data_IF_728017748109
#
_entry.id   IF_728017748109
#
_cell.length_a   1.000
_cell.length_b   1.000
_cell.length_c   1.000
_cell.angle_alpha   90.00
_cell.angle_beta   90.00
_cell.angle_gamma   90.00
#
_symmetry.space_group_name_H-M   'P 1'
#
loop_
_entity.id
_entity.type
_entity.pdbx_description
1 polymer ?
#
# COMPACT_ATOMS: atom_id res chain seq x y z
N UNK A 1 0.39 11.23 5.15
CA UNK A 1 1.80 11.18 5.76
C UNK A 1 1.93 10.70 6.28
N UNK A 2 0.98 9.87 7.51
CA UNK A 2 0.97 8.77 8.97
C UNK A 2 1.16 8.02 8.46
N UNK A 3 0.68 7.36 7.38
CA UNK A 3 0.72 6.17 6.58
C UNK A 3 2.28 6.13 5.58
N UNK A 4 3.53 7.08 5.52
CA UNK A 4 4.64 7.21 4.43
C UNK A 4 5.54 6.20 4.97
N UNK A 5 5.86 5.94 6.65
CA UNK A 5 6.90 4.64 6.28
C UNK A 5 6.36 3.97 6.11
N UNK A 6 4.95 2.77 6.33
CA UNK A 6 4.64 1.96 5.12
C UNK A 6 5.05 2.19 3.67
N UNK A 7 4.74 3.12 3.28
CA UNK A 7 5.48 3.35 1.83
C UNK A 7 7.28 3.13 2.03
N UNK A 8 7.88 4.08 2.60
CA UNK A 8 9.51 3.89 2.70
C UNK A 8 9.82 2.61 2.67
N UNK A 9 9.55 1.74 3.71
CA UNK A 9 10.24 0.34 4.61
C UNK A 9 10.87 -0.19 3.37
N UNK A 10 9.06 -0.76 2.45
CA UNK A 10 9.19 -1.67 1.25
C UNK A 10 10.06 -0.95 -0.18
N UNK A 11 9.95 0.47 -0.53
CA UNK A 11 10.71 0.80 -0.73
C UNK A 11 12.49 0.95 -0.95
N UNK A 12 12.88 1.10 0.28
CA UNK A 12 14.28 1.05 1.30
C UNK A 12 15.07 -0.02 0.69
N UNK A 13 13.84 -1.09 0.97
CA UNK A 13 14.44 -2.55 1.12
C UNK A 13 14.44 -3.21 -0.50
N UNK A 14 13.77 -2.62 -1.78
CA UNK A 14 13.97 -3.01 -2.53
C UNK A 14 14.76 -2.43 -3.76
N UNK A 15 15.35 -1.28 -3.18
CA UNK A 15 16.50 -0.69 -3.60
C UNK A 15 17.98 -0.96 -2.96
N UNK A 16 18.02 -1.52 -1.72
CA UNK A 16 18.56 -1.86 -1.11
C UNK A 16 19.03 -3.44 -2.18
N UNK A 17 18.40 -4.00 -1.95
CA UNK A 17 17.91 -5.11 -2.95
C UNK A 17 18.72 -5.52 -4.39
N UNK A 18 18.32 -4.21 -5.19
CA UNK A 18 18.92 -4.05 -6.46
C UNK A 18 20.22 -3.90 -6.43
N UNK A 19 20.51 -3.57 -5.46
CA UNK A 19 21.85 -3.27 -5.70
C UNK A 19 22.77 -2.30 -6.36
N UNK A 20 24.14 -1.94 -6.62
CA UNK A 20 24.74 -0.92 -7.64
C UNK A 20 25.09 -1.96 -8.92
N UNK A 21 25.15 -3.40 -9.14
CA UNK A 21 25.59 -3.58 -9.89
C UNK A 21 24.77 -3.62 -11.19
N UNK A 22 23.43 -3.89 -11.14
CA UNK A 22 22.72 -3.44 -12.62
C UNK A 22 22.62 -2.04 -12.89
N UNK A 23 22.78 -1.35 -12.06
CA UNK A 23 22.81 0.62 -12.68
C UNK A 23 23.89 1.13 -13.03
N UNK A 24 25.54 0.53 -12.67
CA UNK A 24 26.99 0.15 -13.01
C UNK A 24 27.08 -0.26 -14.61
N UNK A 25 25.89 -0.88 -14.85
CA UNK A 25 26.27 -1.88 -15.95
C UNK A 25 25.34 -1.30 -16.95
N UNK A 26 24.34 -0.49 -16.72
CA UNK A 26 23.74 0.54 -17.81
C UNK A 26 24.32 1.43 -17.82
N UNK A 27 24.86 1.72 -16.64
CA UNK A 27 25.81 3.01 -16.97
C UNK A 27 26.64 3.01 -17.87
N UNK A 28 27.45 1.93 -17.98
CA UNK A 28 28.84 1.78 -19.05
C UNK A 28 28.30 1.23 -19.99
N UNK A 29 26.87 1.11 -20.49
CA UNK A 29 26.21 1.11 -21.90
C UNK A 29 25.73 2.31 -22.24
N UNK A 30 26.27 3.16 -21.42
CA UNK A 30 25.33 4.86 -21.66
C UNK A 30 24.50 5.30 -21.53
N UNK A 31 23.69 4.39 -21.05
CA UNK A 31 22.32 5.06 -20.28
C UNK A 31 22.42 6.30 -19.54
N UNK A 32 21.56 7.11 -19.80
CA UNK A 32 21.22 8.37 -18.78
C UNK A 32 20.67 7.71 -17.73
N UNK A 33 20.86 8.69 -16.90
CA UNK A 33 20.19 8.78 -15.29
C UNK A 33 18.63 8.72 -15.45
N UNK A 34 18.10 9.16 -16.00
CA UNK A 34 16.59 8.67 -16.35
C UNK A 34 16.21 7.72 -16.97
N UNK A 35 17.08 7.46 -17.91
CA UNK A 35 16.67 6.18 -18.69
C UNK A 35 17.08 4.96 -17.66
N UNK A 36 18.08 4.65 -17.16
CA UNK A 36 18.33 3.96 -15.88
C UNK A 36 17.64 3.46 -15.31
N UNK A 37 16.56 5.09 -14.40
CA UNK A 37 15.61 4.88 -13.64
C UNK A 37 14.50 4.00 -13.86
N UNK A 38 13.87 4.09 -15.47
CA UNK A 38 12.63 3.90 -15.75
C UNK A 38 12.98 2.46 -16.78
N UNK A 39 14.33 2.29 -17.30
CA UNK A 39 14.11 1.00 -18.06
C UNK A 39 15.01 -0.40 -17.08
N UNK A 40 15.50 0.00 -15.71
CA UNK A 40 15.99 -0.92 -14.84
C UNK A 40 15.84 -0.83 -13.23
N UNK A 41 15.95 0.78 -12.87
CA UNK A 41 15.49 0.55 -11.42
C UNK A 41 14.01 0.33 -11.28
N UNK A 42 12.49 1.16 -12.05
CA UNK A 42 11.34 0.85 -11.72
C UNK A 42 11.13 -0.41 -12.06
N UNK A 43 11.12 -1.46 -13.25
CA UNK A 43 10.92 -2.52 -13.33
C UNK A 43 11.67 -3.94 -12.53
N UNK A 44 12.59 -3.32 -11.92
CA UNK A 44 13.20 -4.61 -10.45
C UNK A 44 12.80 -3.93 -9.73
N UNK A 45 12.52 -2.64 -9.45
CA UNK A 45 11.89 -3.00 -8.24
C UNK A 45 10.35 -2.41 -7.91
N UNK A 46 9.85 -3.06 -8.75
CA UNK A 46 8.05 -3.26 -9.45
C UNK A 46 7.21 -3.90 -8.05
N UNK A 47 7.62 -5.03 -7.20
CA UNK A 47 7.61 -5.86 -6.65
C UNK A 47 7.44 -4.42 -5.20
N UNK A 48 8.31 -4.11 -4.91
CA UNK A 48 8.62 -2.99 -3.64
C UNK A 48 7.52 -1.98 -3.74
N UNK A 49 7.36 -1.09 -4.77
CA UNK A 49 6.25 -0.64 -5.07
C UNK A 49 4.65 -1.12 -4.87
N UNK A 50 4.53 -2.43 -5.20
CA UNK A 50 2.69 -2.72 -4.99
C UNK A 50 2.90 -2.79 -3.69
N UNK A 51 4.10 -3.50 -2.72
CA UNK A 51 3.88 -4.06 -1.31
C UNK A 51 3.94 -2.25 -0.52
N UNK A 52 4.35 -1.49 -0.86
CA UNK A 52 4.19 -0.08 -0.50
C UNK A 52 3.01 0.57 -0.54
N UNK A 53 2.56 0.65 -1.97
CA UNK A 53 1.03 0.76 -1.88
C UNK A 53 -0.05 -0.15 -1.23
N UNK A 54 0.27 -1.42 -1.26
CA UNK A 54 -0.89 -2.02 -0.62
C UNK A 54 -0.95 -1.97 1.09
N UNK A 55 0.47 -1.77 1.71
CA UNK A 55 0.79 -1.82 3.35
C UNK A 55 0.55 -0.24 3.25
N UNK A 56 0.44 0.98 2.19
CA UNK A 56 0.38 2.18 2.91
C UNK A 56 -1.38 2.46 2.94
N UNK A 57 -2.51 1.54 1.87
CA UNK A 57 -3.02 1.57 1.49
C UNK A 57 -4.36 1.24 2.97
N UNK A 58 -4.22 -0.58 3.12
CA UNK A 58 -4.64 -1.10 3.85
C UNK A 58 -3.93 -0.20 5.27
N UNK A 59 -3.10 0.11 6.08
CA UNK A 59 -2.93 1.01 7.08
C UNK A 59 -3.74 2.55 7.22
N UNK A 60 -3.99 2.64 5.77
CA UNK A 60 -4.67 3.90 5.69
C UNK A 60 -6.31 3.56 5.98
N UNK A 61 -7.22 2.85 5.32
CA UNK A 61 -7.54 1.52 5.51
C UNK A 61 -8.54 1.61 7.40
N UNK A 62 -7.25 0.92 7.64
CA UNK A 62 -7.63 0.67 9.01
C UNK A 62 -7.74 1.84 10.14
N UNK A 63 -6.62 3.05 9.79
CA UNK A 63 -6.36 3.94 10.58
C UNK A 63 -7.90 4.74 11.25
N UNK A 64 -8.17 4.78 12.54
CA UNK A 64 -9.08 5.37 13.20
C UNK A 64 -9.13 6.36 13.88
N UNK A 65 -7.81 6.00 15.02
CA UNK A 65 -7.25 7.00 16.28
C UNK A 65 -7.02 8.55 15.42
N UNK A 66 -6.29 8.73 14.64
CA UNK A 66 -5.24 10.13 14.01
C UNK A 66 -6.34 10.58 13.44
N UNK A 67 -7.03 10.13 12.48
CA UNK A 67 -8.17 10.76 11.75
C UNK A 67 -8.86 11.11 12.40
N UNK A 68 -9.58 10.21 13.58
CA UNK A 68 -10.62 11.10 14.43
C UNK A 68 -10.45 11.80 15.37
N UNK A 69 -9.24 12.15 16.03
CA UNK A 69 -8.59 13.30 16.61
C UNK A 69 -7.97 14.38 15.86
N UNK A 70 -7.48 14.34 14.74
CA UNK A 70 -7.20 15.34 14.19
C UNK A 70 -8.10 15.99 13.45
N UNK A 71 -9.03 15.12 12.69
CA UNK A 71 -10.34 15.51 11.95
C UNK A 71 -11.47 15.81 11.97
N UNK A 72 -11.67 14.78 13.37
CA UNK A 72 -13.09 15.00 13.73
C UNK A 72 -13.91 13.64 12.69
N UNK A 73 -15.28 13.63 12.60
CA UNK A 73 -16.50 12.97 12.25
C UNK A 73 -17.05 14.18 11.04
N UNK A 74 -16.57 14.55 10.29
CA UNK A 74 -17.21 15.72 8.86
C UNK A 74 -17.68 14.61 8.01
N UNK A 75 -19.45 13.99 7.94
CA UNK A 75 -19.59 13.63 6.82
C UNK A 75 -19.33 14.27 5.19
N UNK A 76 -18.34 13.65 4.17
CA UNK A 76 -18.38 13.91 3.22
C UNK A 76 -16.32 14.69 2.97
N UNK A 77 -16.09 14.81 4.27
CA UNK A 77 -14.78 15.28 4.38
C UNK A 77 -13.93 14.52 4.58
N UNK A 78 -13.85 14.35 6.13
CA UNK A 78 -12.98 13.74 7.06
C UNK A 78 -13.56 12.25 7.41
N UNK A 79 -14.59 12.28 7.35
CA UNK A 79 -15.19 10.69 7.57
C UNK A 79 -14.88 9.35 6.76
N UNK A 80 -14.30 8.62 7.38
CA UNK A 80 -13.41 7.57 6.93
C UNK A 80 -14.40 6.10 7.55
N UNK A 81 -13.96 5.28 6.18
CA UNK A 81 -14.97 4.11 7.12
C UNK A 81 -14.71 3.38 8.18
N UNK A 82 -13.64 3.39 8.74
CA UNK A 82 -13.77 2.72 9.91
C UNK A 82 -14.05 3.76 11.33
N UNK A 83 -14.45 5.11 11.40
CA UNK A 83 -15.02 5.78 11.53
C UNK A 83 -16.62 6.02 11.90
N UNK A 84 -16.97 5.32 10.28
CA UNK A 84 -18.24 5.13 9.93
C UNK A 84 -18.83 3.47 11.09
N UNK A 85 -18.05 2.78 10.64
CA UNK A 85 -18.36 1.61 11.47
C UNK A 85 -18.36 2.15 13.04
N UNK A 86 -17.39 2.88 13.62
CA UNK A 86 -17.29 3.42 15.01
C UNK A 86 -18.99 4.20 15.51
N UNK A 87 -19.24 5.24 14.75
CA UNK A 87 -20.08 5.86 15.22
C UNK A 87 -21.59 4.51 14.98
N UNK A 88 -21.88 3.66 13.85
CA UNK A 88 -23.09 2.59 13.93
C UNK A 88 -23.11 2.01 15.03
N UNK A 89 -21.69 1.63 15.95
CA UNK A 89 -21.85 0.87 16.73
C UNK A 89 -21.67 1.36 18.39
N UNK A 90 -21.75 2.84 18.58
CA UNK A 90 -21.75 4.03 19.09
C UNK A 90 -23.48 4.58 19.34
N UNK A 91 -24.30 4.28 17.86
CA UNK A 91 -25.56 4.22 17.67
C UNK A 91 -26.31 3.27 18.30
N UNK A 92 -25.58 1.93 18.81
CA UNK A 92 -26.32 1.10 19.03
C UNK A 92 -26.78 0.00 17.89
N UNK A 93 -27.01 0.79 16.46
CA UNK A 93 -26.63 0.46 15.19
C UNK A 93 -25.96 -0.90 15.12
N UNK A 94 -25.42 -1.86 15.61
CA UNK A 94 -24.35 -3.41 15.58
C UNK A 94 -25.49 -3.98 14.19
N UNK A 95 -26.41 -3.87 13.86
CA UNK A 95 -26.53 -4.36 12.47
C UNK A 95 -26.00 -3.52 11.03
N UNK A 96 -25.86 -2.14 11.12
CA UNK A 96 -25.47 -1.52 10.42
C UNK A 96 -23.91 -1.57 10.67
N UNK A 97 -23.07 -1.53 11.80
CA UNK A 97 -21.49 -1.99 12.38
C UNK A 97 -21.18 -3.11 11.72
N UNK A 98 -22.20 -4.74 12.14
CA UNK A 98 -21.50 -5.39 11.25
C UNK A 98 -21.52 -5.55 9.81
N UNK A 99 -22.40 -4.93 9.16
CA UNK A 99 -22.68 -5.09 7.47
C UNK A 99 -21.01 -4.46 6.95
N UNK A 100 -20.94 -3.60 7.64
CA UNK A 100 -19.87 -2.47 7.13
C UNK A 100 -18.61 -3.22 7.47
N UNK A 101 -18.14 -3.61 9.01
CA UNK A 101 -17.45 -4.31 9.02
C UNK A 101 -17.01 -5.68 8.27
N UNK A 102 -18.06 -6.42 8.18
CA UNK A 102 -17.74 -7.64 7.38
C UNK A 102 -17.62 -7.51 5.69
N UNK A 103 -18.30 -5.97 4.93
CA UNK A 103 -17.55 -5.44 3.77
C UNK A 103 -16.19 -5.52 3.54
N UNK A 104 -15.78 -4.03 4.73
CA UNK A 104 -14.21 -4.05 4.71
C UNK A 104 -13.08 -5.32 4.75
N UNK A 105 -13.86 -6.83 5.35
CA UNK A 105 -13.28 -7.64 6.08
C UNK A 105 -13.10 -8.43 4.40
N UNK A 106 -14.02 -8.49 3.76
CA UNK A 106 -13.91 -8.87 2.39
C UNK A 106 -13.32 -8.51 1.33
N UNK A 107 -13.49 -6.75 1.35
CA UNK A 107 -12.56 -6.12 0.86
C UNK A 107 -11.22 -6.17 0.78
N UNK A 108 -10.46 -6.25 1.83
CA UNK A 108 -9.09 -6.46 2.69
C UNK A 108 -8.87 -7.68 2.37
N UNK A 109 -9.22 -8.69 2.42
CA UNK A 109 -8.93 -9.86 1.81
C UNK A 109 -8.91 -10.15 0.30
N UNK A 110 -9.69 -9.79 -0.25
CA UNK A 110 -10.02 -9.41 -2.03
C UNK A 110 -8.54 -8.87 -2.63
N UNK A 111 -8.25 -7.56 -1.67
CA UNK A 111 -6.68 -7.06 -1.96
C UNK A 111 -5.99 -7.48 -1.76
N UNK A 112 -5.50 -8.35 -0.62
CA UNK A 112 -4.56 -9.08 0.00
C UNK A 112 -4.16 -10.06 -1.03
N UNK A 113 -5.11 -10.94 -1.35
CA UNK A 113 -5.00 -12.12 -2.37
C UNK A 113 -4.92 -11.50 -3.53
N UNK A 114 -5.36 -10.55 -4.26
CA UNK A 114 -4.81 -10.06 -5.72
C UNK A 114 -3.31 -9.39 -5.64
N UNK A 115 -2.78 -8.97 -4.12
CA UNK A 115 -1.24 -8.43 -4.47
C UNK A 115 -0.76 -9.47 -4.61
N UNK A 116 -1.30 -10.98 -3.40
CA UNK A 116 0.21 -12.06 -3.46
C UNK A 116 -0.18 -12.91 -4.80
N UNK A 117 -0.84 -12.80 -5.35
CA UNK A 117 -1.09 -13.27 -6.91
C UNK A 117 0.05 -12.82 -7.61
N UNK A 118 -0.31 -11.20 -7.69
CA UNK A 118 0.83 -10.39 -8.72
C UNK A 118 2.20 -10.31 -8.07
N UNK A 119 2.59 -10.83 -7.18
CA UNK A 119 3.58 -10.69 -6.37
C UNK A 119 4.46 -12.38 -6.85
N UNK A 120 3.13 -13.10 -6.43
CA UNK A 120 3.73 -14.65 -7.10
C UNK A 120 4.22 -15.02 -8.08
N UNK A 121 3.39 -14.15 -9.63
CA UNK A 121 3.54 -14.56 -10.75
C UNK A 121 5.09 -13.76 -10.89
N UNK A 122 5.72 -12.66 -10.47
CA UNK A 122 6.82 -11.62 -10.35
C UNK A 122 7.95 -12.93 -10.20
N UNK A 123 7.64 -13.98 -9.02
CA UNK A 123 9.55 -14.46 -8.45
C UNK A 123 8.93 -15.84 -9.57
N UNK A 124 8.14 -15.98 -10.03
CA UNK A 124 8.26 -17.12 -11.25
C UNK A 124 8.67 -17.31 -12.23
N UNK A 125 9.00 -15.77 -12.94
CA UNK A 125 9.88 -15.41 -13.91
C UNK A 125 11.22 -15.30 -13.99
N UNK A 126 11.68 -15.59 -12.46
CA UNK A 126 13.21 -15.44 -12.41
C UNK A 126 14.11 -17.04 -12.27
N UNK A 127 12.93 -17.82 -12.84
CA UNK A 127 13.37 -19.25 -13.29
C UNK A 127 14.11 -19.73 -14.17
#
# INVERSE_FOLDING_TARGET
LYSLPFAVQPLQQAFEQLGRQPIEVAASLGAGPIDRFLTVILPMCKGGFIVAATLSFAHTLGEFGVILMLGGSIPGETKVLSILIYDHAEAMNYQGASQLSLGLLVFSFVVLVLVYRVRQQQYGQRR
#
